data_IF_307964861674
#
_entry.id   IF_307964861674
#
_cell.length_a   1.000
_cell.length_b   1.000
_cell.length_c   1.000
_cell.angle_alpha   90.00
_cell.angle_beta   90.00
_cell.angle_gamma   90.00
#
_symmetry.space_group_name_H-M   'P 1'
#
loop_
_entity.id
_entity.type
_entity.pdbx_description
1 polymer ?
#
# COMPACT_ATOMS: atom_id res chain seq x y z
N UNK A 1 15.49 -24.05 -47.35
CA UNK A 1 16.01 -22.02 -47.56
C UNK A 1 15.29 -22.07 -45.50
N UNK A 2 16.56 -21.51 -45.25
CA UNK A 2 16.40 -20.74 -43.87
C UNK A 2 16.32 -19.31 -44.11
N UNK A 3 15.71 -18.56 -43.09
CA UNK A 3 14.98 -17.69 -43.03
C UNK A 3 15.74 -16.62 -42.20
N UNK A 4 16.75 -17.17 -41.25
CA UNK A 4 17.19 -16.09 -40.28
C UNK A 4 18.77 -16.57 -40.09
N UNK A 5 18.66 -17.77 -40.07
CA UNK A 5 20.30 -18.26 -40.63
C UNK A 5 20.83 -18.96 -41.76
N UNK A 6 21.24 -17.82 -42.65
CA UNK A 6 21.17 -17.71 -43.58
C UNK A 6 22.56 -17.91 -43.95
N UNK A 7 23.46 -18.53 -44.65
CA UNK A 7 24.72 -19.05 -44.89
C UNK A 7 25.33 -19.89 -46.07
N UNK A 8 26.19 -19.73 -46.48
CA UNK A 8 26.71 -19.85 -48.06
C UNK A 8 27.23 -21.48 -47.96
N UNK A 9 27.47 -21.95 -47.15
CA UNK A 9 28.06 -23.53 -46.93
C UNK A 9 26.64 -24.26 -46.27
N UNK A 10 26.40 -25.41 -46.19
CA UNK A 10 25.46 -25.98 -45.92
C UNK A 10 25.41 -26.32 -44.86
N UNK A 11 24.12 -26.45 -44.11
CA UNK A 11 23.95 -25.89 -42.75
C UNK A 11 22.87 -27.21 -42.31
N UNK A 12 23.34 -27.56 -40.85
CA UNK A 12 23.06 -28.44 -40.06
C UNK A 12 21.52 -28.40 -39.81
N UNK A 13 20.40 -27.65 -39.89
CA UNK A 13 19.30 -26.54 -39.93
C UNK A 13 18.52 -27.23 -40.89
N UNK A 14 17.29 -27.14 -40.69
CA UNK A 14 15.87 -27.44 -41.53
C UNK A 14 15.08 -26.24 -40.62
N UNK A 15 14.40 -25.79 -41.63
CA UNK A 15 13.42 -25.09 -41.41
C UNK A 15 12.46 -25.13 -39.78
N UNK A 16 12.36 -26.56 -39.14
CA UNK A 16 11.52 -26.79 -38.76
C UNK A 16 12.41 -26.77 -37.36
N UNK A 17 13.31 -26.85 -37.44
CA UNK A 17 14.78 -26.35 -36.30
C UNK A 17 14.44 -24.96 -36.18
N UNK A 18 14.87 -24.30 -37.27
CA UNK A 18 14.68 -22.69 -36.90
C UNK A 18 13.75 -22.15 -36.57
N UNK A 19 12.64 -22.48 -36.21
CA UNK A 19 11.15 -22.35 -36.12
C UNK A 19 11.11 -22.82 -34.69
N UNK A 20 11.88 -23.79 -33.94
CA UNK A 20 12.06 -24.71 -32.81
C UNK A 20 12.72 -23.43 -32.35
N UNK A 21 13.70 -23.26 -32.42
CA UNK A 21 14.83 -21.90 -31.83
C UNK A 21 14.05 -20.76 -31.54
N UNK A 22 13.30 -20.02 -32.71
CA UNK A 22 12.45 -19.27 -32.41
C UNK A 22 11.46 -19.49 -31.08
N UNK A 23 11.14 -20.60 -30.88
CA UNK A 23 10.30 -20.45 -29.71
C UNK A 23 11.21 -21.02 -28.39
N UNK A 24 12.22 -21.29 -28.57
CA UNK A 24 13.43 -21.44 -27.72
C UNK A 24 13.61 -19.95 -27.06
N UNK A 25 14.49 -19.55 -27.81
CA UNK A 25 14.48 -17.57 -27.49
C UNK A 25 14.02 -17.25 -26.49
N UNK A 26 12.49 -16.65 -27.33
CA UNK A 26 10.90 -16.62 -26.42
C UNK A 26 11.01 -16.36 -25.29
N UNK A 27 10.83 -18.24 -25.04
CA UNK A 27 11.43 -18.92 -23.70
C UNK A 27 11.90 -18.48 -22.78
N UNK A 28 13.23 -18.71 -23.20
CA UNK A 28 14.69 -18.26 -22.30
C UNK A 28 14.54 -16.92 -22.23
N UNK A 29 14.26 -16.06 -23.12
CA UNK A 29 14.36 -14.97 -22.73
C UNK A 29 13.77 -14.50 -21.72
N UNK A 30 12.20 -14.87 -21.73
CA UNK A 30 10.67 -14.50 -20.47
C UNK A 30 11.31 -15.09 -19.12
N UNK A 31 11.88 -16.41 -18.98
CA UNK A 31 12.75 -17.12 -18.04
C UNK A 31 13.90 -16.20 -17.09
N UNK A 32 14.69 -15.79 -18.09
CA UNK A 32 16.15 -15.19 -17.96
C UNK A 32 15.13 -13.33 -17.30
N UNK A 33 14.47 -12.87 -17.82
CA UNK A 33 13.93 -11.66 -17.39
C UNK A 33 13.11 -12.06 -15.90
N UNK A 34 12.47 -13.21 -15.79
CA UNK A 34 11.54 -13.22 -14.51
C UNK A 34 12.42 -13.73 -13.21
N UNK A 35 13.85 -14.27 -13.54
CA UNK A 35 14.52 -14.71 -12.93
C UNK A 35 15.48 -13.35 -12.60
N UNK A 36 15.39 -12.50 -12.52
CA UNK A 36 16.43 -10.77 -12.78
C UNK A 36 15.17 -10.83 -11.91
N UNK A 37 13.85 -10.53 -12.49
CA UNK A 37 12.86 -9.40 -11.72
C UNK A 37 12.55 -10.28 -10.27
N UNK A 38 12.57 -11.29 -9.96
CA UNK A 38 12.30 -11.94 -8.87
C UNK A 38 12.41 -11.28 -7.56
N UNK A 39 13.86 -11.39 -7.28
CA UNK A 39 14.54 -10.28 -6.20
C UNK A 39 13.84 -8.77 -5.86
N UNK A 40 13.67 -8.28 -6.85
CA UNK A 40 13.15 -6.60 -7.02
C UNK A 40 11.67 -7.05 -6.50
N UNK A 41 10.85 -8.03 -7.04
CA UNK A 41 9.10 -8.50 -6.13
C UNK A 41 9.20 -8.79 -4.87
N UNK A 42 9.81 -9.86 -4.94
CA UNK A 42 10.33 -9.98 -3.79
C UNK A 42 10.70 -9.17 -2.53
N UNK A 43 11.33 -8.61 -2.64
CA UNK A 43 11.67 -7.22 -1.55
C UNK A 43 10.58 -6.39 -1.77
N UNK A 44 9.81 -5.96 -2.38
CA UNK A 44 8.34 -4.69 -3.18
C UNK A 44 7.32 -5.79 -2.14
N UNK A 45 7.36 -7.14 -2.22
CA UNK A 45 6.33 -7.85 -1.85
C UNK A 45 6.20 -7.67 -0.18
N UNK A 46 7.54 -7.78 -0.21
CA UNK A 46 7.75 -8.18 1.58
C UNK A 46 7.92 -6.85 2.35
N UNK A 47 8.00 -5.68 1.95
CA UNK A 47 7.76 -4.46 2.48
C UNK A 47 6.01 -4.57 2.53
N UNK A 48 5.55 -4.60 1.48
CA UNK A 48 3.90 -4.44 1.29
C UNK A 48 3.30 -5.14 2.58
N UNK A 49 3.73 -6.55 2.82
CA UNK A 49 3.25 -7.23 3.62
C UNK A 49 3.53 -6.69 4.95
N UNK A 50 4.91 -6.33 5.33
CA UNK A 50 5.21 -6.05 6.62
C UNK A 50 4.31 -4.85 6.49
N UNK A 51 4.27 -3.89 6.12
CA UNK A 51 3.45 -2.64 6.32
C UNK A 51 2.09 -3.26 6.74
N UNK A 52 1.28 -3.53 5.42
CA UNK A 52 0.39 -4.42 6.26
C UNK A 52 0.00 -4.73 7.64
N UNK A 53 0.53 -5.89 8.15
CA UNK A 53 0.93 -6.32 9.28
C UNK A 53 0.94 -5.30 10.29
N UNK A 54 1.95 -4.20 10.27
CA UNK A 54 1.87 -3.54 11.51
C UNK A 54 0.88 -2.56 11.45
N UNK A 55 0.34 -1.91 10.44
CA UNK A 55 -1.13 -0.88 9.90
C UNK A 55 -2.00 -1.71 10.66
N UNK A 56 -2.31 -2.85 10.42
CA UNK A 56 -3.48 -3.53 11.13
C UNK A 56 -3.19 -3.82 12.51
N UNK A 57 -2.08 -4.19 13.02
CA UNK A 57 -2.12 -4.48 14.43
C UNK A 57 -2.06 -2.92 14.82
N UNK A 58 -1.52 -1.83 14.55
CA UNK A 58 -1.86 -0.07 14.87
C UNK A 58 -3.34 0.13 14.71
N UNK A 59 -3.73 -0.25 13.78
CA UNK A 59 -5.67 -0.52 14.24
C UNK A 59 -5.94 -1.06 15.16
N UNK A 60 -5.96 -2.27 15.20
CA UNK A 60 -6.62 -2.71 16.33
C UNK A 60 -6.60 -2.70 17.53
N UNK A 61 -5.05 -2.06 17.66
CA UNK A 61 -4.60 -1.22 18.84
C UNK A 61 -5.59 -0.49 19.40
N UNK A 62 -5.68 0.45 18.72
CA UNK A 62 -6.36 1.99 18.42
C UNK A 62 -7.65 1.75 18.73
N UNK A 63 -8.02 0.79 17.92
CA UNK A 63 -10.01 -0.10 17.98
C UNK A 63 -9.88 -0.58 19.45
N UNK A 64 -9.30 -1.49 20.06
CA UNK A 64 -9.54 -1.84 21.19
C UNK A 64 -9.35 -0.74 22.79
N UNK A 65 -8.35 0.09 22.08
CA UNK A 65 -8.23 1.33 23.33
C UNK A 65 -9.41 2.20 23.22
N UNK A 66 -9.92 2.53 21.75
CA UNK A 66 -11.24 3.47 21.80
C UNK A 66 -12.33 2.72 22.34
N UNK A 67 -12.93 1.20 22.30
CA UNK A 67 -13.72 0.38 23.07
C UNK A 67 -13.86 0.62 24.55
N UNK A 68 -12.52 0.48 25.13
CA UNK A 68 -12.21 0.74 26.34
C UNK A 68 -12.68 1.85 27.15
N UNK A 69 -12.35 2.49 26.23
CA UNK A 69 -13.04 4.10 26.82
C UNK A 69 -14.22 4.26 27.33
N UNK A 70 -15.34 3.33 26.06
CA UNK A 70 -16.22 3.33 25.99
C UNK A 70 -17.37 2.55 27.50
N UNK A 71 -16.33 0.97 27.47
CA UNK A 71 -16.35 0.26 28.44
C UNK A 71 -16.28 0.72 29.88
N UNK A 72 -15.49 1.73 30.28
CA UNK A 72 -14.83 1.64 31.37
C UNK A 72 -15.46 3.44 32.02
N UNK A 73 -14.99 4.45 30.67
CA UNK A 73 -15.74 5.74 31.57
C UNK A 73 -17.02 6.12 30.94
N UNK A 74 -18.05 5.69 29.96
CA UNK A 74 -19.21 6.05 29.30
C UNK A 74 -19.89 4.53 29.26
N UNK A 75 -19.90 3.68 30.20
CA UNK A 75 -20.57 2.44 30.39
C UNK A 75 -21.99 2.42 29.58
N UNK A 76 -22.57 3.35 30.58
CA UNK A 76 -24.79 3.49 29.87
C UNK A 76 -24.64 3.74 28.24
N UNK A 77 -23.96 3.74 27.46
CA UNK A 77 -23.39 3.99 26.01
C UNK A 77 -22.96 2.99 25.23
N UNK A 78 -22.01 2.15 25.90
CA UNK A 78 -21.07 1.17 25.28
C UNK A 78 -21.38 0.32 24.38
N UNK A 79 -22.53 -0.48 24.84
CA UNK A 79 -23.04 -1.70 23.25
C UNK A 79 -23.44 -0.64 22.85
N UNK A 80 -24.08 0.23 22.55
CA UNK A 80 -24.88 1.10 21.36
C UNK A 80 -23.14 1.57 20.54
N UNK A 81 -22.43 2.22 21.35
CA UNK A 81 -21.12 3.13 20.58
C UNK A 81 -20.16 2.02 20.08
N UNK A 82 -20.60 0.56 20.62
CA UNK A 82 -19.74 -0.93 19.76
C UNK A 82 -19.59 -0.44 18.39
N UNK A 83 -20.62 -1.01 17.56
CA UNK A 83 -21.20 -0.72 16.05
C UNK A 83 -20.30 0.53 15.91
N UNK A 84 -20.21 1.79 15.88
CA UNK A 84 -19.61 2.69 15.73
C UNK A 84 -18.31 3.18 15.42
N UNK A 85 -17.66 2.44 16.29
CA UNK A 85 -16.59 2.61 16.86
C UNK A 85 -16.17 1.28 15.77
N UNK A 86 -16.15 0.04 15.38
CA UNK A 86 -15.92 -0.60 14.61
C UNK A 86 -15.76 -0.48 13.08
N UNK A 87 -16.67 0.56 12.95
CA UNK A 87 -17.41 0.77 11.66
C UNK A 87 -16.02 1.93 11.26
N UNK A 88 -16.27 2.71 12.04
CA UNK A 88 -14.61 4.35 12.03
C UNK A 88 -13.55 3.43 11.62
N UNK A 89 -13.31 2.42 12.38
CA UNK A 89 -11.78 1.54 12.21
C UNK A 89 -11.82 0.58 10.93
N UNK A 90 -13.10 0.44 10.63
CA UNK A 90 -12.81 -0.42 9.45
C UNK A 90 -12.54 0.45 7.90
N UNK A 91 -13.61 1.73 8.25
CA UNK A 91 -13.72 2.63 6.80
C UNK A 91 -12.38 3.42 6.80
N UNK A 92 -11.45 2.99 7.96
CA UNK A 92 -9.70 3.77 7.84
C UNK A 92 -9.15 2.83 7.25
N UNK A 93 -9.37 1.25 7.34
CA UNK A 93 -8.55 0.12 7.13
C UNK A 93 -9.14 -0.06 5.42
N UNK A 94 -10.23 0.22 4.70
CA UNK A 94 -10.57 0.44 3.75
C UNK A 94 -10.36 1.80 2.85
N UNK A 95 -9.69 3.29 3.52
CA UNK A 95 -9.25 3.88 2.82
C UNK A 95 -7.89 3.78 2.48
N UNK A 96 -7.07 3.16 3.77
CA UNK A 96 -5.45 2.46 3.15
C UNK A 96 -5.73 1.40 1.96
N UNK A 97 -6.32 0.54 1.74
CA UNK A 97 -6.60 -0.46 1.01
C UNK A 97 -7.07 0.42 -0.49
N UNK A 98 -7.84 1.49 -0.26
CA UNK A 98 -7.90 2.06 -1.30
C UNK A 98 -9.63 2.45 -2.25
N UNK A 99 -9.93 2.32 -0.87
CA UNK A 99 -11.72 2.32 -0.99
C UNK A 99 -11.75 4.10 -1.48
N UNK A 100 -12.97 4.40 -2.19
CA UNK A 100 -13.40 5.58 -2.19
C UNK A 100 -13.94 6.70 -1.26
N UNK A 101 -14.21 6.20 -0.27
CA UNK A 101 -14.45 6.80 0.91
C UNK A 101 -13.48 7.41 1.10
N UNK A 102 -13.76 8.66 1.89
CA UNK A 102 -12.72 9.47 2.76
C UNK A 102 -12.30 9.67 4.24
N UNK A 103 -11.21 9.89 4.72
CA UNK A 103 -11.26 9.69 6.09
C UNK A 103 -12.38 11.05 6.83
N UNK A 104 -12.45 12.01 5.82
CA UNK A 104 -13.12 13.34 6.74
C UNK A 104 -14.66 12.56 7.02
N UNK A 105 -14.96 11.64 5.62
CA UNK A 105 -16.62 11.13 5.70
C UNK A 105 -16.79 10.11 6.31
N UNK A 106 -15.49 9.07 7.00
CA UNK A 106 -15.55 8.13 8.04
C UNK A 106 -15.60 8.79 9.57
N UNK A 107 -14.95 9.98 9.57
CA UNK A 107 -14.94 10.52 11.21
C UNK A 107 -16.07 11.18 11.54
N UNK A 108 -16.62 11.80 10.61
CA UNK A 108 -17.88 12.32 10.68
C UNK A 108 -19.53 11.59 10.81
N UNK A 109 -19.16 10.44 10.02
CA UNK A 109 -20.12 9.59 10.20
C UNK A 109 -20.32 8.93 11.78
N UNK A 110 -19.06 8.34 12.13
CA UNK A 110 -18.87 8.21 13.46
C UNK A 110 -19.65 9.25 14.43
N UNK A 111 -19.01 10.83 14.38
CA UNK A 111 -19.33 11.80 15.33
C UNK A 111 -21.19 11.56 15.11
N UNK A 112 -21.43 11.44 14.08
CA UNK A 112 -22.92 11.46 13.72
C UNK A 112 -24.20 10.62 14.39
N UNK A 113 -23.13 9.45 14.46
CA UNK A 113 -23.85 8.32 15.03
C UNK A 113 -23.45 8.38 16.38
N UNK A 114 -22.44 9.46 17.05
CA UNK A 114 -22.16 8.76 18.24
C UNK A 114 -22.95 10.02 18.85
N UNK A 115 -23.67 11.00 18.59
CA UNK A 115 -24.10 12.31 19.26
C UNK A 115 -25.21 12.00 19.97
N UNK A 116 -26.32 11.23 19.08
CA UNK A 116 -27.92 10.69 19.86
C UNK A 116 -27.26 9.78 21.26
N UNK A 117 -26.25 9.14 21.31
CA UNK A 117 -25.79 8.34 22.70
C UNK A 117 -25.37 9.43 23.20
N UNK A 118 -24.49 10.16 23.23
CA UNK A 118 -24.34 11.47 24.10
C UNK A 118 -25.11 12.59 24.89
N UNK A 119 -26.41 12.19 23.79
CA UNK A 119 -27.40 13.42 23.65
C UNK A 119 -28.29 12.78 25.14
N UNK A 120 -28.81 11.52 24.75
CA UNK A 120 -29.74 10.70 25.37
C UNK A 120 -28.99 10.52 26.88
N UNK A 121 -27.76 9.85 27.06
CA UNK A 121 -27.25 8.84 28.00
C UNK A 121 -26.57 10.19 28.78
N UNK A 122 -26.28 10.89 28.34
CA UNK A 122 -24.92 11.94 28.96
C UNK A 122 -25.68 13.50 29.47
N UNK A 123 -26.46 14.00 28.45
CA UNK A 123 -26.78 15.21 28.44
C UNK A 123 -28.45 15.26 29.46
N UNK A 124 -29.19 14.83 28.82
CA UNK A 124 -30.46 14.49 29.04
C UNK A 124 -30.82 12.79 29.57
N UNK A 125 -30.30 12.56 30.38
CA UNK A 125 -30.36 10.61 30.92
C UNK A 125 -31.86 10.75 31.25
N UNK A 126 -32.25 11.69 31.23
CA UNK A 126 -34.23 11.19 31.92
C UNK A 126 -34.73 10.91 30.51
N UNK A 127 -34.34 10.85 28.94
CA UNK A 127 -34.81 10.59 27.79
C UNK A 127 -34.62 8.65 27.83
N UNK A 128 -34.93 7.92 28.02
CA UNK A 128 -35.04 6.01 28.07
C UNK A 128 -34.94 5.71 26.51
N UNK A 129 -35.93 6.29 25.51
CA UNK A 129 -36.20 6.07 24.18
C UNK A 129 -36.22 7.22 23.30
N UNK A 130 -35.05 7.32 22.67
CA UNK A 130 -35.56 8.37 21.66
C UNK A 130 -36.22 7.64 20.45
N UNK A 131 -37.36 8.31 20.33
CA UNK A 131 -37.86 7.82 19.10
C UNK A 131 -37.29 7.78 17.60
N UNK A 132 -37.22 7.05 16.43
CA UNK A 132 -36.02 7.17 15.43
C UNK A 132 -35.72 8.11 14.53
N UNK A 133 -37.27 8.91 14.36
CA UNK A 133 -37.01 10.28 14.09
C UNK A 133 -36.46 11.40 14.76
N UNK A 134 -36.78 11.30 15.69
CA UNK A 134 -35.78 12.06 16.60
C UNK A 134 -34.44 11.91 16.62
N UNK A 135 -33.94 10.85 16.46
CA UNK A 135 -32.76 10.52 16.64
C UNK A 135 -32.22 10.34 15.20
N UNK A 136 -32.21 10.88 14.29
CA UNK A 136 -32.34 11.09 12.69
C UNK A 136 -32.04 12.87 12.78
N UNK A 137 -32.91 13.33 13.79
CA UNK A 137 -33.51 14.64 13.68
C UNK A 137 -31.57 15.12 14.43
N UNK A 138 -31.44 14.69 15.57
CA UNK A 138 -29.69 14.62 16.45
C UNK A 138 -29.27 14.67 15.19
N UNK A 139 -28.66 13.20 14.40
CA UNK A 139 -27.79 12.65 13.64
C UNK A 139 -27.54 14.07 12.69
N UNK A 140 -28.80 14.76 12.12
CA UNK A 140 -28.55 15.29 11.05
C UNK A 140 -28.48 17.28 11.38
N UNK A 141 -28.40 17.41 12.61
CA UNK A 141 -28.40 18.40 13.24
C UNK A 141 -26.72 19.03 13.82
N UNK A 142 -26.19 17.55 14.11
CA UNK A 142 -24.88 17.46 14.32
C UNK A 142 -24.08 18.59 14.01
N UNK A 143 -24.22 18.71 12.44
CA UNK A 143 -23.39 19.42 11.79
C UNK A 143 -23.08 20.99 12.35
N UNK A 144 -24.48 21.73 12.14
CA UNK A 144 -24.84 22.95 12.56
C UNK A 144 -24.66 23.49 13.54
N UNK A 145 -25.23 22.33 15.01
CA UNK A 145 -24.89 22.61 16.35
C UNK A 145 -23.50 22.53 16.85
N UNK A 146 -22.43 21.53 15.97
CA UNK A 146 -21.41 21.26 16.62
C UNK A 146 -21.28 20.90 18.05
N UNK A 147 -22.04 19.53 18.67
CA UNK A 147 -21.48 19.85 20.13
C UNK A 147 -20.28 19.20 20.58
N UNK A 148 -19.44 18.45 19.60
CA UNK A 148 -18.10 18.36 19.93
C UNK A 148 -17.15 19.37 19.91
N UNK A 149 -17.35 20.53 19.85
CA UNK A 149 -16.31 21.70 19.92
C UNK A 149 -15.47 21.55 18.51
N UNK A 150 -14.34 21.61 18.42
CA UNK A 150 -13.73 21.62 17.41
C UNK A 150 -12.49 20.11 17.16
N UNK A 151 -12.68 19.51 18.00
CA UNK A 151 -12.27 17.86 18.65
C UNK A 151 -12.79 17.10 16.99
N UNK A 152 -13.73 17.21 16.65
CA UNK A 152 -14.36 16.14 15.05
C UNK A 152 -13.48 16.90 14.23
N UNK A 153 -13.08 18.00 13.81
CA UNK A 153 -12.57 18.53 12.50
C UNK A 153 -10.96 18.18 12.95
N UNK A 154 -10.30 19.07 13.92
CA UNK A 154 -8.96 18.17 14.47
C UNK A 154 -8.71 16.94 14.00
N UNK A 155 -9.58 16.01 15.04
CA UNK A 155 -9.49 14.53 14.57
C UNK A 155 -9.33 14.48 13.03
N UNK A 156 -10.35 14.69 12.06
CA UNK A 156 -10.11 14.91 10.54
C UNK A 156 -8.63 15.43 10.15
N UNK A 157 -8.36 16.43 10.22
CA UNK A 157 -7.15 17.19 10.44
C UNK A 157 -6.05 16.14 10.42
N UNK A 158 -5.36 15.42 11.34
CA UNK A 158 -4.49 14.65 11.92
C UNK A 158 -4.80 13.07 11.44
N UNK A 159 -5.94 12.66 11.17
CA UNK A 159 -6.07 11.40 10.30
C UNK A 159 -5.75 11.53 9.00
N UNK A 160 -6.30 12.66 8.54
CA UNK A 160 -6.06 12.54 7.31
C UNK A 160 -4.79 13.01 6.36
N UNK A 161 -4.04 13.39 7.43
CA UNK A 161 -2.47 13.76 7.13
C UNK A 161 -1.65 12.78 6.52
N UNK A 162 -1.83 11.95 7.83
CA UNK A 162 -1.13 10.72 8.27
C UNK A 162 -1.80 9.31 7.29
N UNK A 163 -2.89 8.95 6.86
CA UNK A 163 -3.56 8.09 6.37
C UNK A 163 -3.38 8.55 5.10
N UNK A 164 -3.28 9.63 4.76
CA UNK A 164 -2.67 10.21 3.07
C UNK A 164 -1.84 9.60 2.56
N UNK A 165 -0.45 10.08 3.67
CA UNK A 165 0.83 9.56 3.26
C UNK A 165 0.91 7.73 3.25
N UNK A 166 0.16 7.27 4.07
CA UNK A 166 0.20 6.00 4.57
C UNK A 166 -0.79 4.86 2.89
N UNK A 167 -1.20 5.80 2.59
CA UNK A 167 -2.29 5.65 1.42
C UNK A 167 -1.55 5.67 -0.27
N UNK A 168 -0.79 6.62 -0.06
CA UNK A 168 0.75 6.64 -1.06
C UNK A 168 1.51 5.70 -1.56
N UNK A 169 1.94 5.30 0.00
CA UNK A 169 3.23 4.48 0.27
C UNK A 169 2.46 3.37 -0.24
N UNK A 170 1.20 2.96 0.35
CA UNK A 170 1.08 1.52 -0.22
C UNK A 170 0.39 1.52 -1.93
N UNK A 171 0.07 2.93 -2.56
CA UNK A 171 -0.23 2.82 -4.22
C UNK A 171 1.11 2.88 -4.96
N UNK A 172 2.20 3.71 -3.71
CA UNK A 172 3.14 3.61 -4.67
C UNK A 172 4.01 2.27 -5.13
N UNK A 173 3.95 1.57 -3.95
CA UNK A 173 4.60 -0.23 -3.64
C UNK A 173 4.05 -0.83 -4.73
N UNK A 174 1.90 -1.09 -4.72
CA UNK A 174 1.87 -1.54 -5.75
C UNK A 174 2.14 -1.72 -7.22
N UNK A 175 2.01 0.41 -7.73
CA UNK A 175 2.42 0.61 -8.63
C UNK A 175 3.97 0.16 -8.97
N UNK A 176 4.98 0.44 -8.39
CA UNK A 176 6.13 -0.87 -8.55
C UNK A 176 6.02 -1.83 -8.68
N UNK A 177 4.92 -2.99 -7.86
CA UNK A 177 4.35 -4.05 -8.56
C UNK A 177 4.23 -4.48 -10.08
N UNK A 178 3.41 -3.16 -10.17
CA UNK A 178 2.36 -3.14 -11.74
C UNK A 178 3.50 -2.90 -12.70
N UNK A 179 4.31 -2.11 -12.70
CA UNK A 179 5.29 -1.39 -13.34
C UNK A 179 6.78 -2.85 -14.06
N UNK A 180 6.56 -3.63 -12.57
CA UNK A 180 7.40 -5.11 -12.88
C UNK A 180 6.93 -5.85 -13.77
N UNK A 181 5.64 -6.13 -13.47
CA UNK A 181 5.03 -7.19 -13.72
C UNK A 181 4.68 -6.84 -15.62
N UNK A 182 4.27 -5.58 -15.56
CA UNK A 182 4.36 -5.02 -17.04
C UNK A 182 5.22 -4.64 -18.13
N UNK A 183 6.20 -4.76 -17.75
CA UNK A 183 8.02 -5.19 -18.08
C UNK A 183 8.57 -6.38 -18.13
N UNK A 184 8.21 -7.09 -17.03
CA UNK A 184 8.27 -8.64 -17.12
C UNK A 184 7.44 -9.56 -18.96
N UNK A 185 6.71 -8.88 -18.76
CA UNK A 185 5.35 -9.81 -19.45
C UNK A 185 5.59 -8.65 -20.91
N UNK A 186 6.71 -7.82 -21.41
CA UNK A 186 6.52 -6.93 -22.53
C UNK A 186 6.81 -7.80 -23.49
N UNK A 187 6.06 -8.04 -24.92
CA UNK A 187 6.23 -8.82 -26.09
C UNK A 187 7.45 -8.53 -26.74
N UNK A 188 8.61 -9.67 -26.92
CA UNK A 188 9.52 -9.71 -27.99
C UNK A 188 9.43 -9.16 -29.60
N UNK A 189 9.65 -8.29 -29.76
CA UNK A 189 9.60 -7.69 -31.32
C UNK A 189 10.00 -9.25 -32.53
N UNK A 190 9.31 -8.99 -33.41
CA UNK A 190 9.80 -10.22 -34.37
C UNK A 190 10.71 -10.11 -35.24
N UNK A 191 11.98 -8.95 -34.92
CA UNK A 191 12.77 -8.30 -35.48
C UNK A 191 14.23 -8.60 -34.12
N UNK A 192 13.81 -8.54 -32.54
CA UNK A 192 14.55 -9.10 -32.06
C UNK A 192 14.74 -10.54 -31.83
N UNK A 193 13.05 -11.45 -31.68
CA UNK A 193 13.14 -12.76 -32.04
C UNK A 193 14.00 -13.20 -33.40
N UNK A 194 14.18 -12.70 -34.15
CA UNK A 194 15.20 -12.92 -35.46
C UNK A 194 16.69 -12.65 -34.78
N UNK A 195 16.87 -11.30 -33.88
CA UNK A 195 18.49 -11.38 -33.57
C UNK A 195 18.47 -12.17 -32.61
N UNK A 196 17.91 -12.86 -31.47
CA UNK A 196 18.04 -13.59 -30.62
C UNK A 196 18.53 -14.56 -31.28
N UNK A 197 17.88 -15.43 -32.21
CA UNK A 197 18.19 -16.56 -33.05
C UNK A 197 19.54 -17.09 -33.75
N UNK A 198 19.86 -15.32 -34.37
CA UNK A 198 21.31 -15.38 -34.81
C UNK A 198 22.43 -15.25 -33.87
N UNK A 199 21.95 -14.89 -32.66
CA UNK A 199 22.72 -14.36 -31.54
C UNK A 199 22.69 -15.84 -31.24
N UNK A 200 22.33 -16.78 -30.68
CA UNK A 200 22.52 -17.94 -30.26
C UNK A 200 22.70 -19.20 -30.63
N UNK A 201 21.85 -19.28 -31.71
CA UNK A 201 21.42 -20.83 -32.69
C UNK A 201 22.22 -20.91 -33.56
N UNK A 202 21.93 -19.97 -34.37
CA UNK A 202 22.67 -20.11 -35.68
C UNK A 202 24.34 -20.29 -36.03
N UNK A 203 25.10 -20.55 -34.66
CA UNK A 203 26.56 -21.14 -35.13
C UNK A 203 26.07 -22.52 -34.87
N UNK A 204 24.86 -23.20 -34.22
CA UNK A 204 24.57 -24.77 -34.29
C UNK A 204 24.27 -25.25 -35.73
N UNK A 205 23.43 -24.42 -36.40
CA UNK A 205 23.27 -24.58 -37.63
C UNK A 205 24.43 -24.71 -39.25
N UNK A 206 25.70 -23.89 -37.92
CA UNK A 206 26.92 -24.00 -39.16
C UNK A 206 28.12 -25.05 -38.36
N UNK A 207 27.23 -25.71 -37.40
CA UNK A 207 28.28 -26.85 -36.68
C UNK A 207 28.87 -26.59 -35.52
N UNK A 208 28.93 -24.89 -35.38
CA UNK A 208 29.32 -24.32 -34.03
C UNK A 208 28.68 -24.38 -32.76
N UNK A 209 28.69 -25.75 -32.05
CA UNK A 209 27.64 -25.39 -30.70
C UNK A 209 27.96 -24.97 -29.75
N UNK A 210 29.68 -24.99 -29.46
CA UNK A 210 30.62 -24.77 -28.55
C UNK A 210 30.73 -23.27 -28.54
N UNK A 211 30.40 -22.50 -29.26
CA UNK A 211 30.56 -20.92 -29.39
C UNK A 211 29.56 -20.36 -28.62
N UNK A 212 29.67 -19.63 -27.92
CA UNK A 212 29.18 -18.32 -27.92
C UNK A 212 29.24 -17.25 -28.00
N UNK A 213 28.00 -16.08 -28.09
CA UNK A 213 28.03 -14.63 -28.60
C UNK A 213 29.13 -13.72 -27.69
N UNK A 214 29.85 -12.85 -28.86
CA UNK A 214 30.79 -11.74 -28.40
C UNK A 214 30.32 -11.22 -27.53
N UNK A 215 30.08 -10.49 -26.03
CA UNK A 215 29.79 -9.92 -25.43
C UNK A 215 28.85 -8.42 -26.22
N UNK A 216 29.91 -7.77 -26.67
CA UNK A 216 29.52 -6.58 -27.26
C UNK A 216 28.33 -7.01 -28.40
N UNK A 217 28.15 -8.04 -29.46
CA UNK A 217 26.97 -8.54 -29.58
C UNK A 217 26.07 -8.84 -28.90
N UNK A 218 26.41 -9.93 -27.69
CA UNK A 218 24.76 -9.91 -26.53
C UNK A 218 24.37 -8.35 -26.49
N UNK A 219 25.20 -7.59 -25.74
CA UNK A 219 24.88 -6.11 -25.20
C UNK A 219 23.79 -5.20 -26.36
N UNK A 220 24.62 -5.19 -27.74
CA UNK A 220 23.52 -4.68 -29.46
C UNK A 220 22.43 -5.28 -29.02
N UNK A 221 22.11 -6.32 -29.36
CA UNK A 221 21.22 -7.43 -29.90
C UNK A 221 19.96 -7.06 -28.58
N UNK A 222 20.67 -7.14 -27.61
CA UNK A 222 19.81 -6.86 -26.05
C UNK A 222 19.14 -5.32 -25.97
N UNK A 223 20.08 -4.91 -25.67
CA UNK A 223 19.63 -3.29 -26.13
C UNK A 223 18.60 -2.96 -27.08
N UNK A 224 18.73 -3.34 -28.11
CA UNK A 224 17.88 -3.21 -29.20
C UNK A 224 16.61 -4.07 -29.05
N UNK A 225 16.72 -5.13 -28.65
CA UNK A 225 15.35 -5.93 -27.67
C UNK A 225 14.79 -5.22 -26.58
N UNK A 226 15.50 -5.10 -25.56
CA UNK A 226 14.53 -3.63 -24.74
C UNK A 226 14.78 -2.44 -24.91
N UNK A 227 14.68 -1.82 -25.92
CA UNK A 227 14.61 -0.46 -26.07
C UNK A 227 13.59 0.54 -25.38
N UNK A 228 12.33 -0.33 -25.40
CA UNK A 228 10.98 0.30 -25.20
C UNK A 228 11.35 0.43 -23.55
N UNK A 229 11.98 -0.73 -22.81
CA UNK A 229 11.30 -0.82 -21.38
C UNK A 229 12.99 -0.58 -20.96
N UNK A 230 14.13 0.46 -21.76
CA UNK A 230 14.93 0.96 -20.80
C UNK A 230 14.57 2.50 -20.99
N UNK A 231 13.61 2.87 -22.13
CA UNK A 231 13.01 4.14 -21.56
C UNK A 231 12.34 4.56 -20.06
N UNK A 232 12.06 3.75 -19.64
CA UNK A 232 11.77 3.72 -18.04
C UNK A 232 12.54 4.03 -17.21
N UNK A 233 14.15 3.85 -17.56
CA UNK A 233 14.98 4.19 -16.54
C UNK A 233 15.13 5.84 -15.81
N UNK A 234 14.50 6.27 -16.06
CA UNK A 234 14.67 8.28 -16.01
C UNK A 234 13.34 8.28 -14.80
N UNK A 235 12.17 7.74 -15.26
CA UNK A 235 11.33 7.54 -13.95
C UNK A 235 11.22 6.35 -13.21
N UNK A 236 12.04 5.71 -13.84
CA UNK A 236 11.93 4.38 -12.40
C UNK A 236 13.20 5.13 -11.07
N UNK A 237 14.22 5.92 -11.49
CA UNK A 237 15.02 6.41 -10.83
C UNK A 237 14.42 7.29 -9.95
N UNK A 238 13.80 8.27 -10.71
CA UNK A 238 12.96 9.29 -9.48
C UNK A 238 11.10 8.25 -8.58
N UNK A 239 10.83 7.07 -9.26
CA UNK A 239 9.96 6.43 -8.42
C UNK A 239 11.00 5.79 -6.90
N UNK A 240 12.15 5.33 -7.46
CA UNK A 240 12.66 5.04 -6.24
C UNK A 240 13.11 6.17 -5.39
N UNK A 241 13.89 7.12 -5.69
CA UNK A 241 13.88 8.43 -4.74
C UNK A 241 12.52 8.92 -4.42
N UNK A 242 11.70 9.04 -4.88
CA UNK A 242 10.41 9.40 -4.37
C UNK A 242 9.90 8.36 -3.06
N UNK A 243 9.78 7.03 -3.27
CA UNK A 243 9.14 5.82 -2.77
C UNK A 243 10.66 5.76 -1.16
N UNK A 244 11.87 6.00 -1.81
CA UNK A 244 12.69 6.23 -0.32
C UNK A 244 12.69 7.44 0.59
N UNK A 245 12.18 8.69 -0.05
CA UNK A 245 11.54 10.32 0.40
C UNK A 245 10.35 9.57 1.52
N UNK A 246 9.19 9.67 0.86
CA UNK A 246 7.85 8.52 1.55
C UNK A 246 8.37 7.88 2.91
N UNK A 247 9.20 6.75 2.29
CA UNK A 247 9.43 5.73 3.48
C UNK A 247 10.18 6.27 4.76
N UNK A 248 10.77 7.12 4.16
CA UNK A 248 12.13 7.82 5.36
C UNK A 248 11.20 8.58 6.63
N UNK A 249 10.35 9.27 5.57
CA UNK A 249 9.55 10.19 6.28
C UNK A 249 8.47 10.07 7.30
N UNK A 250 7.60 9.02 6.94
CA UNK A 250 6.38 8.28 7.42
C UNK A 250 7.51 7.51 8.70
N UNK A 251 8.65 7.14 8.84
CA UNK A 251 9.28 6.53 10.26
C UNK A 251 9.68 7.56 11.03
N UNK A 252 10.09 8.67 10.09
CA UNK A 252 10.54 9.48 11.16
C UNK A 252 9.84 9.97 11.81
N UNK A 253 8.60 10.44 11.37
CA UNK A 253 7.58 11.10 12.20
C UNK A 253 6.64 10.70 13.22
N UNK A 254 6.67 9.27 13.11
CA UNK A 254 5.49 8.49 14.02
C UNK A 254 3.81 9.35 14.02
N UNK A 255 4.02 9.61 12.48
CA UNK A 255 2.76 10.73 12.75
C UNK A 255 1.37 9.50 12.62
N UNK A 256 1.67 8.76 11.96
CA UNK A 256 0.38 7.53 11.74
C UNK A 256 0.00 6.86 13.65
N UNK A 257 1.44 6.42 14.23
CA UNK A 257 0.70 5.89 15.32
C UNK A 257 0.11 6.62 16.35
N UNK A 258 0.92 8.12 16.30
CA UNK A 258 0.20 9.26 17.40
C UNK A 258 -1.29 9.72 16.92
N UNK A 259 -1.34 9.62 15.56
CA UNK A 259 -2.82 9.93 14.88
C UNK A 259 -3.51 8.72 15.06
N UNK A 260 -3.28 7.53 15.04
CA UNK A 260 -4.28 6.76 15.43
C UNK A 260 -4.39 6.28 16.80
N UNK A 261 -3.28 6.33 17.80
CA UNK A 261 -3.77 6.40 19.50
C UNK A 261 -4.26 7.42 19.47
N UNK A 262 -4.18 8.98 19.27
CA UNK A 262 -5.33 10.27 19.89
C UNK A 262 -6.51 9.96 19.29
N UNK A 263 -7.08 8.73 18.78
CA UNK A 263 -8.64 8.77 18.09
C UNK A 263 -9.44 8.59 19.72
N UNK A 264 -8.86 7.71 20.67
CA UNK A 264 -9.06 7.87 21.67
C UNK A 264 -9.76 9.30 22.50
N UNK A 265 -8.27 9.92 22.41
CA UNK A 265 -7.98 11.24 23.17
C UNK A 265 -9.18 12.03 22.35
N UNK A 266 -9.10 12.16 21.51
CA UNK A 266 -9.91 13.34 20.76
C UNK A 266 -11.45 13.00 20.84
N UNK A 267 -11.77 11.68 20.80
CA UNK A 267 -13.49 11.23 21.77
C UNK A 267 -14.07 11.79 22.92
N UNK A 268 -13.13 11.30 23.89
CA UNK A 268 -12.53 11.76 25.13
C UNK A 268 -13.03 13.12 25.38
N UNK A 269 -12.25 13.92 24.98
CA UNK A 269 -12.42 15.65 24.99
C UNK A 269 -13.46 16.21 24.03
N UNK A 270 -14.02 15.54 23.23
CA UNK A 270 -15.49 15.74 22.08
C UNK A 270 -16.32 15.43 23.52
N UNK A 271 -16.50 14.16 24.05
CA UNK A 271 -17.72 14.16 24.92
C UNK A 271 -17.70 15.06 25.88
N UNK A 272 -16.56 15.19 26.35
CA UNK A 272 -16.49 16.11 27.63
C UNK A 272 -16.96 17.64 27.52
N UNK A 273 -16.36 18.19 26.12
CA UNK A 273 -16.58 19.15 25.79
C UNK A 273 -18.46 19.20 25.19
N UNK A 274 -18.76 18.07 25.07
CA UNK A 274 -20.58 18.33 24.96
C UNK A 274 -21.17 18.36 26.14
N UNK A 275 -20.76 17.85 27.27
CA UNK A 275 -21.63 17.40 28.34
C UNK A 275 -21.40 18.60 29.05
N UNK A 276 -20.25 19.32 28.93
CA UNK A 276 -20.15 20.77 29.66
C UNK A 276 -20.95 21.70 28.75
N UNK A 277 -21.16 21.83 27.96
CA UNK A 277 -22.06 22.61 26.82
C UNK A 277 -23.44 21.88 27.26
N UNK A 278 -23.68 21.07 28.03
CA UNK A 278 -25.22 20.45 27.47
C UNK A 278 -26.42 21.25 27.97
N UNK A 279 -26.14 22.05 28.67
CA UNK A 279 -28.00 23.00 29.37
C UNK A 279 -27.98 23.86 27.56
N UNK A 280 -27.03 24.14 27.02
CA UNK A 280 -27.28 25.05 25.89
C UNK A 280 -27.45 24.13 24.62
N UNK A 281 -26.81 23.24 24.41
CA UNK A 281 -27.33 21.86 23.53
C UNK A 281 -28.39 20.91 23.72
N UNK A 282 -28.91 21.27 24.84
CA UNK A 282 -30.68 21.12 24.78
C UNK A 282 -31.42 21.75 24.64
N UNK A 283 -30.87 23.36 24.88
CA UNK A 283 -32.00 24.22 24.53
C UNK A 283 -32.03 24.28 23.00
N UNK A 284 -30.96 24.22 22.17
CA UNK A 284 -31.19 24.60 21.09
C UNK A 284 -31.40 23.00 20.24
N UNK A 285 -31.43 22.10 20.46
CA UNK A 285 -31.70 20.81 20.33
C UNK A 285 -33.40 20.69 20.27
N UNK A 286 -33.81 21.33 21.24
CA UNK A 286 -35.36 21.42 21.80
C UNK A 286 -36.39 22.26 20.67
N UNK A 287 -35.26 23.36 19.93
CA UNK A 287 -35.61 24.24 19.22
C UNK A 287 -35.72 23.50 17.84
N UNK A 288 -34.77 22.82 17.44
CA UNK A 288 -34.77 22.35 16.08
C UNK A 288 -35.39 21.37 15.97
N UNK A 289 -35.43 20.02 16.90
CA UNK A 289 -35.76 18.89 16.52
C UNK A 289 -37.11 18.59 17.63
N UNK A 290 -37.79 19.27 18.64
CA UNK A 290 -38.52 19.49 19.76
C UNK A 290 -38.37 19.09 20.48
N UNK A 291 -38.70 19.05 21.45
CA UNK A 291 -39.39 18.20 22.96
C UNK A 291 -39.84 16.79 22.46
N UNK A 292 -38.62 15.86 23.43
CA UNK A 292 -38.20 14.09 23.37
C UNK A 292 -39.64 14.27 24.32
N UNK A 293 -40.40 13.11 23.44
CA UNK A 293 -41.19 12.33 24.87
C UNK A 293 -40.74 11.53 25.82
N UNK A 294 -41.16 12.35 26.89
CA UNK A 294 -40.44 11.41 28.00
C UNK A 294 -41.62 10.19 28.47
N UNK A 295 -40.82 8.82 28.64
CA UNK A 295 -41.10 8.02 29.84
C UNK A 295 -40.58 7.83 31.11
N UNK A 296 -41.21 8.45 32.14
CA UNK A 296 -40.20 8.62 33.16
C UNK A 296 -40.01 6.92 33.82
N UNK A 297 -38.37 6.95 33.37
CA UNK A 297 -37.96 5.96 34.03
C UNK A 297 -36.52 6.54 34.91
N UNK A 298 -36.46 5.81 36.46
CA UNK A 298 -35.72 6.17 37.65
C UNK A 298 -34.51 6.19 37.23
N UNK A 299 -34.03 7.32 37.76
CA UNK A 299 -32.10 7.69 37.47
C UNK A 299 -31.33 7.36 38.55
N UNK A 300 -30.20 6.34 37.28
CA UNK A 300 -29.26 6.24 38.46
C UNK A 300 -27.78 6.99 38.02
N UNK A 301 -27.40 7.87 38.84
CA UNK A 301 -26.36 8.74 38.86
C UNK A 301 -24.98 8.07 38.40
N UNK A 302 -24.32 8.53 37.31
CA UNK A 302 -23.15 7.77 37.17
C UNK A 302 -22.06 8.26 37.53
N UNK A 303 -21.10 7.80 38.61
CA UNK A 303 -20.03 8.64 39.29
C UNK A 303 -18.73 8.87 38.31
N UNK A 304 -17.87 9.54 37.92
CA UNK A 304 -16.92 9.76 37.20
C UNK A 304 -16.02 9.05 37.95
N UNK A 305 -14.76 8.13 36.84
CA UNK A 305 -13.72 7.15 37.62
C UNK A 305 -12.48 7.62 36.69
N UNK A 306 -11.29 8.12 37.02
CA UNK A 306 -10.38 8.53 36.37
C UNK A 306 -9.98 6.99 36.05
N UNK A 307 -9.94 7.61 34.58
CA UNK A 307 -8.97 6.16 33.02
C UNK A 307 -7.49 6.48 33.63
N UNK A 308 -7.11 5.11 34.42
CA UNK A 308 -5.39 4.22 34.58
C UNK A 308 -5.35 4.19 33.10
N UNK A 309 -4.04 4.67 32.64
CA UNK A 309 -3.24 4.68 31.54
C UNK A 309 -2.99 2.72 32.22
N UNK A 310 -3.77 1.80 30.99
CA UNK A 310 -3.25 0.44 30.77
C UNK A 310 -2.28 0.64 29.88
N UNK A 311 -0.49 0.50 30.29
CA UNK A 311 0.43 0.09 29.80
C UNK A 311 0.20 -1.62 28.63
N UNK A 312 -0.04 -1.36 27.69
CA UNK A 312 -0.03 -2.61 26.74
C UNK A 312 0.88 -2.10 25.73
N UNK A 313 1.75 -2.18 26.10
CA UNK A 313 3.41 -1.00 25.08
C UNK A 313 4.06 -2.71 24.50
N UNK A 314 4.19 -3.65 25.32
CA UNK A 314 5.37 -4.60 24.49
C UNK A 314 4.88 -5.05 23.66
N UNK A 315 3.65 -5.50 23.42
CA UNK A 315 3.63 -6.01 21.64
C UNK A 315 3.44 -5.32 20.47
N UNK A 316 3.09 -3.83 20.87
CA UNK A 316 3.35 -2.68 19.98
C UNK A 316 4.79 -2.55 19.87
N UNK A 317 6.02 -2.39 20.88
CA UNK A 317 7.07 -1.93 20.37
C UNK A 317 7.68 -3.18 19.50
N UNK A 318 7.45 -4.35 19.85
CA UNK A 318 8.37 -5.50 18.94
C UNK A 318 7.90 -5.50 17.04
N UNK A 319 6.13 -4.88 16.93
CA UNK A 319 5.96 -5.03 15.73
C UNK A 319 6.58 -3.73 15.08
N UNK A 320 6.66 -3.00 15.58
CA UNK A 320 7.60 -1.28 15.26
C UNK A 320 9.41 -1.54 14.87
N UNK A 321 9.83 -2.74 15.78
CA UNK A 321 11.26 -2.90 15.10
C UNK A 321 11.31 -3.76 14.27
N UNK A 322 10.65 -4.36 14.44
CA UNK A 322 10.63 -5.49 12.94
C UNK A 322 10.17 -5.26 11.44
N UNK A 323 9.08 -3.97 11.54
CA UNK A 323 9.26 -3.37 10.73
C UNK A 323 10.38 -2.61 9.72
N UNK A 324 10.98 -1.30 11.34
CA UNK A 324 12.27 -0.84 10.96
C UNK A 324 13.47 -1.57 10.34
N UNK A 325 13.71 -2.93 11.14
CA UNK A 325 14.61 -3.79 10.12
C UNK A 325 14.17 -3.78 8.57
N UNK A 326 12.79 -4.49 8.60
CA UNK A 326 12.47 -4.55 7.08
C UNK A 326 12.68 -3.49 6.19
N UNK A 327 12.40 -2.23 6.63
CA UNK A 327 12.35 -0.98 5.99
C UNK A 327 13.93 -0.60 5.55
N UNK A 328 14.79 -0.45 6.18
CA UNK A 328 16.25 -0.91 6.08
C UNK A 328 17.00 -1.67 5.08
N UNK A 329 16.38 -2.68 5.34
CA UNK A 329 16.69 -3.82 3.51
C UNK A 329 15.92 -3.36 3.14
N UNK A 330 15.07 -3.32 2.25
CA UNK A 330 14.37 -2.33 1.26
C UNK A 330 14.59 -1.36 0.87
N UNK A 331 15.05 -0.38 1.78
CA UNK A 331 15.40 1.03 0.81
C UNK A 331 17.00 1.00 0.23
N UNK A 332 17.70 -0.11 1.39
CA UNK A 332 18.94 -0.21 1.03
C UNK A 332 19.34 -1.37 -0.69
N UNK A 333 18.22 -2.26 -0.42
CA UNK A 333 17.70 -2.99 -1.85
C UNK A 333 17.64 -1.78 -2.96
N UNK A 334 16.17 -1.07 -2.44
CA UNK A 334 15.49 -0.40 -3.81
C UNK A 334 16.82 0.46 -4.39
N UNK A 335 17.78 1.20 -3.40
CA UNK A 335 18.84 1.96 -4.09
C UNK A 335 19.83 1.45 -5.18
N UNK A 336 20.06 -0.09 -4.68
CA UNK A 336 20.84 -0.78 -5.18
C UNK A 336 20.51 -1.09 -6.59
N UNK A 337 18.81 -1.44 -7.15
CA UNK A 337 18.28 -1.41 -7.69
C UNK A 337 17.47 0.19 -8.48
N UNK A 338 18.33 0.98 -8.32
CA UNK A 338 18.34 2.49 -9.47
C UNK A 338 17.89 2.11 -10.83
N UNK A 339 19.48 1.26 -10.96
CA UNK A 339 19.58 1.82 -11.81
C UNK A 339 19.04 0.12 -13.02
N UNK A 340 18.26 -0.29 -12.15
CA UNK A 340 17.93 -2.04 -12.68
C UNK A 340 17.52 -2.01 -14.52
N UNK A 341 16.31 -0.64 -14.65
CA UNK A 341 16.23 -0.59 -16.53
C UNK A 341 17.37 -0.34 -17.22
N UNK A 342 18.07 0.83 -16.61
CA UNK A 342 19.74 1.13 -17.68
C UNK A 342 20.43 -0.32 -18.03
N UNK A 343 20.71 -1.06 -16.90
CA UNK A 343 21.49 -2.37 -16.95
C UNK A 343 21.05 -3.70 -17.05
N UNK A 344 19.60 -3.50 -17.58
CA UNK A 344 19.01 -5.23 -17.89
C UNK A 344 19.95 -5.53 -19.19
N UNK A 345 20.28 -5.30 -20.06
CA UNK A 345 21.01 -5.46 -21.05
C UNK A 345 22.33 -6.13 -20.58
N UNK A 346 22.81 -5.65 -19.67
CA UNK A 346 24.16 -5.95 -19.35
C UNK A 346 23.90 -7.12 -18.53
N UNK A 347 23.09 -7.38 -17.25
CA UNK A 347 22.79 -8.19 -16.38
C UNK A 347 22.40 -9.77 -17.44
N UNK A 348 21.16 -9.53 -18.66
CA UNK A 348 21.20 -10.58 -19.36
C UNK A 348 22.12 -11.29 -20.21
N UNK A 349 23.20 -10.33 -20.57
CA UNK A 349 24.59 -10.71 -21.34
C UNK A 349 25.56 -10.80 -20.08
N UNK A 350 25.24 -11.36 -18.68
CA UNK A 350 26.05 -11.59 -17.50
C UNK A 350 25.73 -13.17 -17.47
N UNK A 351 27.44 -13.97 -17.22
CA UNK A 351 26.88 -15.32 -16.86
C UNK A 351 27.29 -15.92 -18.15
N UNK A 352 26.82 -17.55 -18.46
CA UNK A 352 27.02 -18.18 -19.50
C UNK A 352 26.21 -18.40 -20.80
N UNK A 353 25.81 -17.20 -20.96
CA UNK A 353 24.81 -16.84 -22.23
C UNK A 353 26.35 -16.06 -23.42
N UNK A 354 27.03 -16.01 -22.69
CA UNK A 354 28.55 -15.27 -23.09
C UNK A 354 30.01 -15.70 -23.29
N UNK A 355 31.16 -15.63 -24.03
CA UNK A 355 32.36 -15.75 -23.68
C UNK A 355 32.69 -14.82 -23.24
N UNK A 356 33.36 -14.61 -21.98
CA UNK A 356 34.16 -13.93 -21.40
C UNK A 356 35.71 -14.09 -21.08
N UNK A 357 36.10 -14.95 -21.58
CA UNK A 357 37.93 -15.33 -21.63
C UNK A 357 38.63 -16.01 -22.63
N UNK A 358 37.36 -16.44 -23.74
CA UNK A 358 38.26 -16.98 -24.80
C UNK A 358 38.00 -15.90 -25.65
N UNK A 359 39.49 -15.83 -26.44
CA UNK A 359 39.57 -15.21 -27.65
C UNK A 359 38.75 -16.12 -28.90
N UNK A 360 37.86 -16.29 -28.70
CA UNK A 360 36.93 -16.71 -29.98
C UNK A 360 35.34 -16.82 -29.48
N UNK A 361 35.15 -15.76 -30.09
CA UNK A 361 33.40 -16.03 -30.28
C UNK A 361 32.95 -15.59 -31.39
N UNK A 362 30.66 -15.47 -31.07
CA UNK A 362 30.38 -15.55 -32.20
C UNK A 362 29.91 -14.11 -32.91
N UNK A 363 30.31 -13.35 -33.79
CA UNK A 363 29.80 -12.40 -33.89
C UNK A 363 29.09 -11.72 -35.01
N UNK A 364 27.90 -12.95 -34.68
CA UNK A 364 27.07 -12.95 -35.68
C UNK A 364 26.96 -13.22 -37.44
N UNK A 365 27.90 -13.09 -37.95
CA UNK A 365 28.59 -13.80 -39.31
C UNK A 365 29.54 -14.80 -39.16
N UNK A 366 30.46 -15.27 -38.27
CA UNK A 366 31.77 -15.80 -38.20
C UNK A 366 32.12 -15.86 -36.39
N UNK A 367 33.15 -17.00 -36.38
CA UNK A 367 33.75 -16.58 -35.04
C UNK A 367 35.12 -15.85 -35.13
N UNK A 368 35.09 -14.70 -34.01
CA UNK A 368 36.52 -14.13 -34.16
C UNK A 368 37.31 -14.30 -33.04
#
# INVERSE_FOLDING_TARGET
>A
DLQICQHRAPTCCTKKMEESYQAAVRRERTQSIQALNFELKYMIVGHITAFQEAFESLLRFAENRTSSLFETAYRPMAREAAEPVKELFTDISLYILGAETTVESAVLRFFDSLFPLVYSRLINPGITDLSEDYTECLRLTRQDINPFGHYSKNMVTELSKSLWASRMLSRALSLGIEVINTTEHAALSKECSRALVRMQYCPHCQGLTLIRPCVGYCLNVMRGCLASVSELDAQWREFISTLEYLINEMAASHELETALSGIWSSINEAILHAQLNGPQLSATVDKVCGQPKQQEGNLSSANIVPVKEVTETQAFVMAHTSLNNKRREFINYMRRSRTFYASIAERLCDGDLVMRDSSTCWNGEDVV
#
